data_IF_247272517805
#
_entry.id   IF_247272517805
#
_cell.length_a   1.000
_cell.length_b   1.000
_cell.length_c   1.000
_cell.angle_alpha   90.00
_cell.angle_beta   90.00
_cell.angle_gamma   90.00
#
_symmetry.space_group_name_H-M   'P 1'
#
loop_
_entity.id
_entity.type
_entity.pdbx_description
1 polymer ?
#
# COMPACT_ATOMS: atom_id res chain seq x y z
N UNK A 1 20.56 -21.79 -1.88
CA UNK A 1 21.05 -21.77 -3.27
C UNK A 1 21.43 -20.32 -3.80
N UNK A 2 20.61 -19.49 -3.74
CA UNK A 2 20.65 -17.61 -4.56
C UNK A 2 22.13 -17.02 -3.58
N UNK A 3 22.13 -17.61 -2.49
CA UNK A 3 23.04 -17.27 -1.55
C UNK A 3 24.70 -17.77 -2.13
N UNK A 4 24.50 -18.90 -1.96
CA UNK A 4 25.24 -20.12 -2.70
C UNK A 4 25.76 -19.59 -3.76
N UNK A 5 25.12 -19.19 -4.74
CA UNK A 5 25.82 -18.76 -6.16
C UNK A 5 25.95 -17.44 -5.99
N UNK A 6 25.81 -16.08 -5.28
CA UNK A 6 26.86 -14.94 -5.16
C UNK A 6 28.26 -15.21 -4.25
N UNK A 7 28.13 -16.30 -3.70
CA UNK A 7 29.50 -16.52 -3.07
C UNK A 7 30.49 -17.70 -4.01
N UNK A 8 29.83 -18.67 -4.84
CA UNK A 8 30.39 -19.01 -5.97
C UNK A 8 31.20 -17.88 -7.21
N UNK A 9 30.24 -16.32 -6.94
CA UNK A 9 30.81 -15.61 -7.89
C UNK A 9 32.07 -14.35 -7.76
N UNK A 10 33.21 -15.42 -7.05
CA UNK A 10 34.06 -14.51 -7.02
C UNK A 10 34.85 -14.47 -7.97
N UNK A 11 35.45 -13.04 -7.89
CA UNK A 11 36.14 -12.10 -8.84
C UNK A 11 37.77 -11.86 -8.98
N UNK A 12 38.31 -12.27 -8.95
CA UNK A 12 39.76 -11.44 -9.10
C UNK A 12 39.87 -10.42 -9.89
N UNK A 13 41.05 -9.43 -9.11
CA UNK A 13 41.24 -7.95 -9.81
C UNK A 13 42.77 -8.11 -10.28
N UNK A 14 43.46 -9.08 -10.45
CA UNK A 14 44.25 -9.34 -10.64
C UNK A 14 44.76 -10.39 -11.78
N UNK A 15 43.70 -11.09 -12.19
CA UNK A 15 43.55 -12.45 -13.25
C UNK A 15 42.39 -12.38 -13.65
N UNK A 16 42.52 -11.84 -14.85
CA UNK A 16 40.99 -11.49 -15.75
C UNK A 16 40.75 -12.76 -16.62
N UNK A 17 41.82 -13.70 -16.20
CA UNK A 17 41.22 -15.70 -17.34
C UNK A 17 40.68 -16.32 -15.83
N UNK A 18 40.34 -15.91 -14.55
CA UNK A 18 39.81 -16.24 -13.59
C UNK A 18 38.11 -16.71 -13.63
N UNK A 19 38.45 -18.37 -13.79
CA UNK A 19 37.12 -18.63 -13.93
C UNK A 19 36.82 -19.23 -12.10
N UNK A 20 35.56 -18.11 -11.83
CA UNK A 20 34.72 -19.08 -10.74
C UNK A 20 33.86 -20.19 -10.93
N UNK A 21 33.73 -21.14 -9.61
CA UNK A 21 32.43 -21.59 -9.46
C UNK A 21 31.62 -21.48 -10.12
N UNK A 22 30.98 -20.65 -10.25
CA UNK A 22 29.71 -20.05 -10.66
C UNK A 22 30.14 -19.65 -12.61
N UNK A 23 31.30 -19.63 -13.07
CA UNK A 23 31.39 -19.53 -14.29
C UNK A 23 31.61 -21.26 -14.77
N UNK A 24 31.62 -22.22 -14.32
CA UNK A 24 31.86 -23.57 -14.29
C UNK A 24 30.49 -23.92 -14.72
N UNK A 25 29.37 -23.47 -13.45
CA UNK A 25 28.13 -23.81 -13.41
C UNK A 25 27.16 -23.36 -14.61
N UNK A 26 27.36 -22.16 -15.44
CA UNK A 26 26.93 -21.62 -16.27
C UNK A 26 27.48 -21.69 -17.71
N UNK A 27 28.51 -22.48 -17.79
CA UNK A 27 29.64 -23.29 -19.14
C UNK A 27 28.22 -24.71 -19.11
N UNK A 28 28.12 -25.50 -17.94
CA UNK A 28 27.23 -26.63 -17.86
C UNK A 28 25.90 -26.29 -18.47
N UNK A 29 25.30 -24.73 -18.19
CA UNK A 29 24.21 -24.94 -18.38
C UNK A 29 23.99 -24.03 -19.98
N UNK A 30 25.17 -23.82 -20.39
CA UNK A 30 24.78 -23.34 -21.32
C UNK A 30 25.03 -24.34 -22.84
N UNK A 31 25.79 -25.39 -22.72
CA UNK A 31 25.86 -26.47 -23.13
C UNK A 31 24.66 -27.31 -23.32
N UNK A 32 23.39 -27.70 -22.02
CA UNK A 32 22.51 -27.57 -22.07
C UNK A 32 21.64 -27.23 -22.92
N UNK A 33 20.97 -25.82 -22.57
CA UNK A 33 20.37 -24.63 -23.02
C UNK A 33 21.11 -23.45 -23.16
N UNK A 34 21.34 -23.43 -24.50
CA UNK A 34 21.81 -22.08 -24.58
C UNK A 34 21.44 -20.64 -25.14
N UNK A 35 19.76 -21.08 -25.52
CA UNK A 35 18.97 -19.88 -25.19
C UNK A 35 18.37 -19.78 -23.98
N UNK A 36 18.76 -20.21 -22.63
CA UNK A 36 18.50 -19.82 -21.55
C UNK A 36 18.71 -18.69 -21.24
N UNK A 37 17.72 -17.72 -20.43
CA UNK A 37 17.44 -16.14 -20.55
C UNK A 37 18.42 -16.31 -19.68
N UNK A 38 18.97 -17.14 -18.27
CA UNK A 38 19.99 -16.81 -17.17
C UNK A 38 21.44 -16.82 -17.83
N UNK A 39 21.65 -17.98 -18.88
CA UNK A 39 22.93 -17.78 -19.58
C UNK A 39 23.11 -16.66 -20.39
N UNK A 40 21.78 -15.73 -21.09
CA UNK A 40 21.59 -14.53 -21.42
C UNK A 40 22.53 -13.99 -20.83
N UNK A 41 21.55 -13.55 -19.53
CA UNK A 41 21.83 -12.29 -18.19
C UNK A 41 23.40 -12.50 -17.78
N UNK A 42 24.15 -14.50 -17.39
CA UNK A 42 24.88 -14.14 -17.26
C UNK A 42 26.09 -13.55 -18.05
N UNK A 43 25.83 -13.72 -19.24
CA UNK A 43 26.81 -12.96 -20.37
C UNK A 43 27.02 -11.80 -20.29
N UNK A 44 25.88 -11.25 -19.83
CA UNK A 44 25.97 -9.69 -19.79
C UNK A 44 26.88 -9.02 -18.43
N UNK A 45 26.51 -9.79 -17.48
CA UNK A 45 27.35 -9.46 -16.37
C UNK A 45 28.71 -9.86 -16.53
N UNK A 46 28.60 -10.65 -17.24
CA UNK A 46 30.66 -11.20 -17.70
C UNK A 46 31.26 -10.11 -18.23
N UNK A 47 30.16 -9.20 -18.75
CA UNK A 47 30.78 -7.87 -19.68
C UNK A 47 31.58 -6.91 -18.59
N UNK A 48 30.82 -6.81 -17.53
CA UNK A 48 31.98 -6.04 -16.51
C UNK A 48 33.40 -6.19 -16.13
N UNK A 49 34.16 -5.65 -16.14
CA UNK A 49 35.25 -5.36 -15.55
C UNK A 49 35.70 -5.59 -14.37
N UNK A 50 36.63 -6.13 -13.92
CA UNK A 50 36.72 -6.82 -12.84
C UNK A 50 36.36 -5.82 -11.56
N UNK A 51 36.72 -4.49 -11.10
CA UNK A 51 36.39 -3.58 -10.33
C UNK A 51 34.74 -3.23 -9.94
N UNK A 52 34.46 -3.45 -11.47
CA UNK A 52 32.83 -3.28 -11.86
C UNK A 52 32.17 -4.76 -10.81
N UNK A 53 32.43 -5.53 -11.76
CA UNK A 53 31.65 -7.04 -11.25
C UNK A 53 31.91 -7.28 -9.71
N UNK A 54 32.90 -6.89 -9.47
CA UNK A 54 33.23 -6.65 -7.70
C UNK A 54 32.04 -5.78 -7.03
N UNK A 55 32.18 -4.49 -7.87
CA UNK A 55 31.12 -3.79 -7.03
C UNK A 55 29.31 -4.05 -7.29
N UNK A 56 29.17 -5.17 -7.79
CA UNK A 56 28.27 -5.22 -8.32
C UNK A 56 27.58 -6.54 -7.01
N UNK A 57 28.54 -7.88 -7.22
CA UNK A 57 28.44 -8.49 -6.32
C UNK A 57 28.61 -8.07 -4.72
N UNK A 58 29.24 -6.94 -4.25
CA UNK A 58 29.19 -6.31 -3.05
C UNK A 58 28.29 -5.56 -2.99
N UNK A 59 27.36 -5.04 -3.63
CA UNK A 59 25.73 -4.44 -4.01
C UNK A 59 24.75 -5.16 -3.81
N UNK A 60 24.79 -6.47 -4.60
CA UNK A 60 23.81 -7.58 -4.19
C UNK A 60 24.17 -8.09 -2.64
N UNK A 61 25.14 -8.88 -2.59
CA UNK A 61 25.49 -9.29 -0.86
C UNK A 61 25.16 -8.47 0.17
N UNK A 62 24.76 -6.96 0.04
CA UNK A 62 24.41 -5.90 1.12
C UNK A 62 23.35 -6.67 0.93
N UNK A 63 22.71 -6.40 0.20
CA UNK A 63 20.56 -6.29 -0.22
C UNK A 63 20.24 -7.74 0.41
N UNK A 64 20.99 -8.68 0.20
CA UNK A 64 20.54 -9.97 0.78
C UNK A 64 21.36 -10.33 1.62
N UNK A 65 22.12 -9.80 2.36
CA UNK A 65 22.94 -9.95 3.72
C UNK A 65 21.96 -10.71 4.73
N UNK A 66 20.37 -9.86 4.84
CA UNK A 66 19.63 -10.51 5.77
C UNK A 66 18.84 -11.64 5.68
N UNK A 67 19.35 -12.43 4.28
CA UNK A 67 18.75 -14.06 4.11
C UNK A 67 20.19 -14.40 4.79
N UNK A 68 21.30 -14.41 5.05
CA UNK A 68 22.33 -14.59 5.94
C UNK A 68 21.71 -15.14 7.14
N UNK A 69 20.72 -14.79 7.36
CA UNK A 69 20.06 -15.22 9.37
C UNK A 69 19.31 -16.57 9.24
N UNK A 70 19.50 -17.16 10.11
CA UNK A 70 19.29 -18.59 9.91
C UNK A 70 17.23 -18.42 9.73
N UNK A 71 16.82 -17.56 10.68
CA UNK A 71 16.00 -17.45 10.65
C UNK A 71 15.08 -16.96 9.52
N UNK A 72 15.54 -16.56 8.99
CA UNK A 72 14.81 -15.95 7.62
C UNK A 72 15.27 -16.57 6.06
N UNK A 73 16.38 -17.50 6.32
CA UNK A 73 16.66 -18.46 5.79
C UNK A 73 15.70 -19.38 5.64
N UNK A 74 15.42 -19.83 6.71
CA UNK A 74 14.36 -21.07 7.37
C UNK A 74 13.19 -20.58 6.84
N UNK A 75 12.37 -19.49 7.07
CA UNK A 75 11.47 -18.77 6.50
C UNK A 75 11.14 -19.10 5.34
N UNK A 76 12.07 -18.52 4.15
CA UNK A 76 12.26 -18.64 2.77
C UNK A 76 12.60 -19.90 2.09
N UNK A 77 12.76 -20.78 2.97
CA UNK A 77 13.30 -21.98 2.46
C UNK A 77 12.31 -23.45 1.50
N UNK A 78 11.24 -22.76 1.87
CA UNK A 78 10.13 -23.77 1.55
C UNK A 78 9.21 -22.53 1.29
N UNK A 79 8.17 -22.90 0.33
CA UNK A 79 6.86 -22.55 0.26
C UNK A 79 5.85 -23.16 1.01
N UNK A 80 5.04 -22.61 1.96
CA UNK A 80 4.03 -23.19 2.83
C UNK A 80 3.12 -22.45 2.88
N UNK A 81 2.81 -21.05 1.86
CA UNK A 81 1.72 -19.95 2.28
C UNK A 81 0.84 -20.53 0.74
N UNK A 82 1.51 -21.43 -0.44
CA UNK A 82 0.47 -22.32 -1.73
C UNK A 82 -0.28 -21.10 -2.19
N UNK A 83 0.38 -19.85 -2.26
CA UNK A 83 -0.29 -18.00 -2.68
C UNK A 83 -1.16 -18.43 -3.88
N UNK A 84 -0.89 -19.59 -4.75
CA UNK A 84 -1.24 -19.95 -6.09
C UNK A 84 -2.83 -20.26 -5.82
N UNK A 85 -3.36 -20.33 -4.34
CA UNK A 85 -4.48 -21.20 -3.59
C UNK A 85 -5.09 -19.91 -3.18
N UNK A 86 -5.04 -18.80 -3.31
CA UNK A 86 -5.42 -17.87 -2.77
C UNK A 86 -6.31 -17.29 -3.95
N UNK A 87 -7.53 -16.73 -3.70
CA UNK A 87 -8.45 -16.74 -4.83
C UNK A 87 -9.23 -17.70 -5.61
N UNK A 88 -8.25 -19.24 -4.99
CA UNK A 88 -9.22 -20.52 -5.81
C UNK A 88 -10.26 -21.18 -4.83
N UNK A 89 -9.48 -21.00 -3.54
CA UNK A 89 -10.68 -21.38 -2.59
C UNK A 89 -10.28 -20.17 -0.98
N UNK A 90 -11.22 -20.65 -0.38
CA UNK A 90 -11.44 -19.74 0.75
C UNK A 90 -10.21 -19.97 1.62
N UNK A 91 -9.27 -18.90 1.94
CA UNK A 91 -8.09 -18.74 2.63
C UNK A 91 -8.05 -18.01 3.27
N UNK A 92 -7.66 -17.89 4.63
CA UNK A 92 -7.19 -16.66 5.43
C UNK A 92 -5.84 -17.03 5.84
N UNK A 93 -4.95 -15.63 5.22
CA UNK A 93 -3.55 -15.44 5.63
C UNK A 93 -3.49 -14.39 6.95
N UNK A 94 -2.88 -14.52 7.93
CA UNK A 94 -3.22 -13.42 9.22
C UNK A 94 -1.02 -13.40 9.02
N UNK A 95 -0.80 -12.03 8.63
CA UNK A 95 0.72 -11.80 8.48
C UNK A 95 1.15 -10.65 9.60
N UNK A 96 1.86 -11.27 10.61
CA UNK A 96 1.95 -10.63 12.02
C UNK A 96 3.27 -9.54 11.74
N UNK A 97 3.14 -8.61 11.50
CA UNK A 97 4.42 -7.62 11.75
C UNK A 97 5.00 -7.18 13.03
N UNK A 98 6.17 -7.21 13.28
CA UNK A 98 6.60 -6.31 14.60
C UNK A 98 6.26 -4.56 13.67
N UNK A 99 5.74 -3.60 15.01
CA UNK A 99 5.11 -2.01 14.96
C UNK A 99 6.53 -1.43 14.59
N UNK A 100 7.45 -1.74 15.88
CA UNK A 100 8.47 -1.01 16.39
C UNK A 100 9.96 -1.56 15.77
N UNK A 101 9.82 -2.47 14.75
CA UNK A 101 11.66 -2.75 14.18
C UNK A 101 10.70 -2.88 12.66
N UNK A 102 11.32 -2.40 11.67
CA UNK A 102 11.15 -1.99 10.09
C UNK A 102 12.07 -2.81 9.38
N UNK A 103 13.10 -3.37 10.05
CA UNK A 103 14.40 -4.29 9.77
C UNK A 103 13.51 -5.35 8.69
N UNK A 104 12.53 -6.22 8.83
CA UNK A 104 12.26 -7.21 8.16
C UNK A 104 10.99 -6.89 7.21
N UNK A 105 10.46 -5.44 7.14
CA UNK A 105 9.67 -5.12 6.34
C UNK A 105 9.55 -5.65 5.12
N UNK A 106 10.70 -5.86 4.00
CA UNK A 106 11.03 -6.40 2.86
C UNK A 106 10.45 -7.58 2.82
N UNK A 107 10.38 -8.60 3.65
CA UNK A 107 9.42 -9.72 3.54
C UNK A 107 8.76 -9.56 3.15
N UNK A 108 7.61 -8.85 3.89
CA UNK A 108 6.16 -8.51 3.93
C UNK A 108 6.07 -7.90 2.66
N UNK A 109 6.69 -7.29 2.12
CA UNK A 109 6.85 -6.23 1.03
C UNK A 109 7.10 -7.78 -0.57
N UNK A 110 7.94 -8.31 0.17
CA UNK A 110 8.05 -9.60 -0.85
C UNK A 110 6.33 -10.50 -1.43
N UNK A 111 6.29 -10.99 -0.05
CA UNK A 111 4.98 -11.20 0.17
C UNK A 111 3.52 -11.00 -0.67
N UNK A 112 3.38 -9.37 -0.42
CA UNK A 112 2.36 -8.72 -1.16
C UNK A 112 3.17 -8.80 -2.90
N UNK A 113 3.66 -7.90 -3.21
CA UNK A 113 4.71 -8.15 -4.37
C UNK A 113 4.24 -9.82 -5.51
N UNK A 114 4.40 -10.91 -4.59
CA UNK A 114 4.14 -12.11 -5.23
C UNK A 114 2.40 -12.23 -4.85
N UNK A 115 1.73 -11.85 -4.36
CA UNK A 115 0.50 -12.53 -4.15
C UNK A 115 -0.50 -11.52 -4.99
N UNK A 116 -0.06 -10.27 -5.06
CA UNK A 116 -0.94 -9.26 -6.55
C UNK A 116 0.09 -10.04 -7.61
N UNK A 117 0.79 -10.28 -7.84
CA UNK A 117 1.07 -10.98 -8.92
C UNK A 117 0.68 -12.38 -9.08
N UNK A 118 0.18 -12.84 -8.31
CA UNK A 118 0.08 -14.27 -8.68
C UNK A 118 -1.91 -14.02 -8.59
N UNK A 119 -2.56 -13.09 -8.03
CA UNK A 119 -4.03 -13.16 -7.87
C UNK A 119 -4.21 -12.46 -9.36
N UNK A 120 -3.43 -11.60 -10.31
CA UNK A 120 -3.61 -10.87 -11.41
C UNK A 120 -3.21 -12.15 -12.50
N UNK A 121 -2.54 -12.59 -12.55
CA UNK A 121 -2.11 -13.69 -12.90
C UNK A 121 -3.30 -14.90 -13.00
N UNK A 122 -4.02 -15.10 -11.86
CA UNK A 122 -5.37 -15.49 -11.64
C UNK A 122 -6.40 -15.56 -12.50
N UNK A 123 -6.78 -13.96 -12.25
CA UNK A 123 -7.64 -13.50 -12.68
C UNK A 123 -7.39 -13.35 -14.43
N UNK A 124 -7.21 -12.77 -14.58
CA UNK A 124 -6.45 -12.27 -16.28
C UNK A 124 -6.42 -13.60 -17.13
N UNK A 125 -5.27 -14.47 -16.82
CA UNK A 125 -5.20 -15.64 -17.67
C UNK A 125 -5.48 -16.90 -17.19
N UNK A 126 -6.28 -16.99 -16.20
CA UNK A 126 -6.67 -18.59 -15.45
C UNK A 126 -8.59 -18.54 -15.51
N UNK A 127 -8.83 -17.27 -15.18
CA UNK A 127 -10.39 -17.30 -15.00
C UNK A 127 -10.74 -16.09 -15.76
N UNK A 128 -10.49 -15.65 -17.17
CA UNK A 128 -10.77 -14.72 -17.89
C UNK A 128 -11.16 -13.61 -17.22
N UNK A 129 -10.70 -12.68 -16.38
CA UNK A 129 -10.98 -11.33 -15.67
C UNK A 129 -11.19 -11.45 -14.22
N UNK A 130 -11.66 -12.48 -13.26
CA UNK A 130 -12.11 -12.20 -12.23
C UNK A 130 -11.45 -13.45 -11.49
N UNK A 131 -11.71 -13.24 -10.34
CA UNK A 131 -11.05 -14.31 -9.35
C UNK A 131 -12.51 -15.65 -8.93
N UNK A 132 -12.48 -16.74 -9.10
CA UNK A 132 -13.92 -17.35 -8.51
C UNK A 132 -14.31 -16.87 -7.17
N UNK A 133 -12.79 -17.19 -6.19
CA UNK A 133 -13.21 -16.23 -4.98
C UNK A 133 -12.91 -15.14 -4.66
N UNK A 134 -13.41 -14.32 -3.89
CA UNK A 134 -12.72 -12.87 -4.05
C UNK A 134 -12.07 -12.43 -2.96
N UNK A 135 -11.07 -11.86 -3.48
CA UNK A 135 -9.64 -11.55 -2.08
C UNK A 135 -10.18 -10.31 -1.43
N UNK A 136 -10.08 -10.10 -0.34
CA UNK A 136 -10.19 -9.13 0.75
C UNK A 136 -8.49 -8.87 1.54
N UNK A 137 -7.85 -7.83 0.95
CA UNK A 137 -6.82 -7.45 2.37
C UNK A 137 -7.40 -6.66 2.84
N UNK A 138 -6.81 -6.71 4.23
CA UNK A 138 -7.13 -5.83 5.49
C UNK A 138 -5.78 -5.47 5.86
N UNK A 139 -5.60 -4.45 5.60
CA UNK A 139 -4.26 -3.52 5.60
C UNK A 139 -4.09 -2.90 6.85
N UNK A 140 -4.17 -3.38 8.18
CA UNK A 140 -3.68 -2.72 9.19
C UNK A 140 -2.70 -2.00 9.27
N UNK A 141 -2.08 -0.71 9.96
CA UNK A 141 -1.17 -0.19 9.72
C UNK A 141 -0.24 0.62 7.96
N UNK A 142 -0.86 0.62 7.68
CA UNK A 142 -0.69 0.57 6.17
C UNK A 142 0.63 1.44 6.29
N UNK A 143 0.83 2.05 6.78
CA UNK A 143 2.13 2.86 6.26
C UNK A 143 3.16 2.27 6.79
N UNK A 144 2.97 1.38 7.34
CA UNK A 144 4.56 0.46 8.21
C UNK A 144 5.10 -0.30 7.36
N UNK A 145 3.83 -0.81 6.17
CA UNK A 145 4.35 -2.02 5.22
C UNK A 145 4.27 -1.57 4.17
N UNK A 146 5.78 -2.47 3.72
CA UNK A 146 6.51 -2.64 2.41
C UNK A 146 5.57 -2.80 1.05
N UNK A 147 4.95 -1.98 0.67
CA UNK A 147 4.04 -2.19 -0.51
C UNK A 147 4.97 -2.41 -1.88
N UNK A 148 4.48 -3.08 -2.91
CA UNK A 148 4.69 -2.97 -4.43
C UNK A 148 5.03 -1.43 -5.46
N UNK A 149 5.91 -1.45 -5.36
CA UNK A 149 5.60 -0.04 -6.16
C UNK A 149 4.44 0.25 -7.30
N UNK A 150 4.02 1.42 -7.56
CA UNK A 150 2.92 1.62 -8.09
C UNK A 150 1.88 0.94 -7.95
N UNK A 151 1.38 0.89 -6.31
CA UNK A 151 0.52 0.32 -5.63
C UNK A 151 -1.04 1.36 -6.14
N UNK A 152 -0.92 2.15 -6.22
CA UNK A 152 -1.71 2.98 -6.88
C UNK A 152 -2.32 3.09 -7.98
N UNK A 153 -1.60 2.26 -9.11
CA UNK A 153 -2.65 1.81 -10.29
C UNK A 153 -2.66 0.31 -9.89
N UNK A 154 -1.95 -0.45 -9.69
CA UNK A 154 -2.85 -1.59 -8.78
C UNK A 154 -4.24 -1.20 -8.18
N UNK A 155 -4.15 -0.42 -7.43
CA UNK A 155 -5.62 -0.41 -6.58
C UNK A 155 -6.69 0.05 -7.48
N UNK A 156 -6.50 0.66 -8.48
CA UNK A 156 -7.52 1.38 -9.95
C UNK A 156 -8.26 0.07 -10.57
N UNK A 157 -7.39 -1.23 -10.60
CA UNK A 157 -7.74 -2.29 -11.19
C UNK A 157 -8.36 -3.40 -10.39
N UNK A 158 -8.22 -3.26 -9.14
CA UNK A 158 -8.26 -4.82 -8.44
C UNK A 158 -9.58 -5.05 -8.30
N UNK A 159 -10.51 -4.20 -8.27
CA UNK A 159 -12.55 -4.27 -8.26
C UNK A 159 -12.45 -5.03 -9.52
N UNK A 160 -12.33 -5.02 -10.46
CA UNK A 160 -12.95 -6.12 -11.73
C UNK A 160 -12.34 -7.70 -11.53
N UNK A 161 -11.29 -7.32 -10.89
CA UNK A 161 -10.48 -9.12 -10.55
C UNK A 161 -11.53 -9.68 -9.28
N UNK A 162 -12.50 -8.79 -8.61
CA UNK A 162 -12.56 -9.66 -7.47
C UNK A 162 -11.92 -9.07 -6.46
N UNK A 163 -10.81 -8.36 -6.44
CA UNK A 163 -9.82 -7.64 -5.44
C UNK A 163 -10.20 -6.79 -4.73
N UNK A 164 -10.17 -6.49 -3.33
CA UNK A 164 -10.83 -5.33 -2.46
C UNK A 164 -9.82 -5.30 -1.46
N UNK A 165 -9.66 -3.95 -1.10
CA UNK A 165 -8.30 -3.67 0.16
C UNK A 165 -9.29 -2.65 1.31
N UNK A 166 -9.24 -2.92 2.10
CA UNK A 166 -9.25 -1.76 3.64
C UNK A 166 -8.10 -1.31 3.54
N UNK A 167 -7.74 0.11 4.02
CA UNK A 167 -6.81 0.53 4.32
C UNK A 167 -6.92 1.31 5.40
N UNK A 168 -5.94 1.12 6.69
CA UNK A 168 -6.31 1.95 7.96
C UNK A 168 -5.12 2.26 7.96
N UNK A 169 -4.89 3.78 8.37
CA UNK A 169 -4.25 4.73 8.49
C UNK A 169 -4.74 5.39 10.21
N UNK A 170 -3.38 5.91 11.15
CA UNK A 170 -3.53 6.53 11.90
C UNK A 170 -3.84 8.51 11.52
N UNK A 171 -3.57 8.85 10.16
CA UNK A 171 -3.50 10.00 9.65
C UNK A 171 -3.30 10.41 8.43
N UNK A 172 -3.40 10.96 7.27
CA UNK A 172 -3.06 11.44 6.10
C UNK A 172 -2.23 11.82 5.55
N UNK A 173 -1.07 12.49 7.05
CA UNK A 173 0.25 13.03 6.47
C UNK A 173 0.76 11.29 6.29
N UNK A 174 0.96 10.16 6.85
CA UNK A 174 0.97 9.09 6.94
C UNK A 174 1.28 8.36 5.22
N UNK A 175 -0.04 8.83 4.62
CA UNK A 175 0.25 8.03 2.99
C UNK A 175 0.76 9.21 2.29
N UNK A 176 0.29 10.56 2.69
CA UNK A 176 1.07 11.41 1.92
C UNK A 176 2.49 11.35 1.99
N UNK A 177 3.17 11.14 3.07
CA UNK A 177 4.38 10.74 2.93
C UNK A 177 5.25 9.98 1.92
N UNK A 178 4.23 8.52 2.12
CA UNK A 178 4.73 7.24 1.44
C UNK A 178 4.61 7.77 0.05
N UNK A 179 3.48 8.27 -0.76
CA UNK A 179 2.97 8.45 -1.88
C UNK A 179 3.06 10.39 -2.47
N UNK A 180 3.27 11.12 -1.88
CA UNK A 180 3.54 11.83 -2.52
C UNK A 180 2.84 12.95 -3.22
N UNK A 181 2.20 12.94 -4.52
CA UNK A 181 1.66 12.87 -5.77
C UNK A 181 0.63 12.10 -5.71
N UNK A 182 0.53 11.07 -5.68
CA UNK A 182 -0.25 9.94 -5.81
C UNK A 182 -1.32 9.82 -5.21
N UNK A 183 -1.00 10.02 -3.93
CA UNK A 183 -1.90 9.93 -2.91
C UNK A 183 -3.27 10.12 -2.72
N UNK A 184 -3.72 11.12 -3.40
CA UNK A 184 -5.71 11.31 -3.62
C UNK A 184 -5.93 10.22 -4.79
N UNK A 185 -5.19 9.81 -5.50
CA UNK A 185 -5.60 8.80 -6.36
C UNK A 185 -6.25 7.42 -5.43
N UNK A 186 -4.92 6.77 -4.58
CA UNK A 186 -5.11 5.94 -3.36
C UNK A 186 -6.84 6.36 -2.76
N UNK A 187 -6.86 7.39 -1.92
CA UNK A 187 -8.22 7.68 -1.70
C UNK A 187 -9.39 7.85 -2.61
N UNK A 188 -9.48 8.37 -3.64
CA UNK A 188 -10.10 8.48 -4.75
C UNK A 188 -10.80 7.14 -5.39
N UNK A 189 -9.66 6.44 -5.17
CA UNK A 189 -9.79 5.08 -5.88
C UNK A 189 -10.64 3.95 -4.78
N UNK A 190 -10.44 4.58 -3.79
CA UNK A 190 -11.44 3.60 -2.82
C UNK A 190 -13.16 4.16 -2.47
N UNK A 191 -14.24 3.65 -2.87
CA UNK A 191 -15.06 3.81 -2.65
C UNK A 191 -15.93 3.89 -1.36
N UNK A 192 -15.39 4.03 -0.34
CA UNK A 192 -15.41 4.28 0.97
C UNK A 192 -14.82 4.98 1.73
N UNK A 193 -14.96 5.95 2.45
CA UNK A 193 -13.94 6.66 3.65
C UNK A 193 -14.36 6.70 4.97
N UNK A 194 -14.07 6.46 5.60
CA UNK A 194 -14.40 6.05 7.12
C UNK A 194 -13.39 6.71 8.13
N UNK A 195 -14.11 7.65 8.65
CA UNK A 195 -13.11 8.39 9.64
C UNK A 195 -13.55 8.44 11.13
N UNK A 196 -12.45 7.98 12.21
CA UNK A 196 -12.93 7.56 13.35
C UNK A 196 -12.44 8.85 14.31
N UNK A 197 -11.89 9.88 14.01
CA UNK A 197 -11.53 10.83 14.80
C UNK A 197 -9.98 10.78 14.93
N UNK A 198 -9.30 11.82 15.33
CA UNK A 198 -7.28 11.54 15.29
C UNK A 198 -7.11 13.22 15.71
N UNK A 199 -5.89 13.38 15.82
CA UNK A 199 -5.21 14.72 16.15
C UNK A 199 -4.51 15.23 15.33
N UNK A 200 -4.92 15.05 14.01
CA UNK A 200 -3.52 15.48 12.69
C UNK A 200 -4.07 16.26 12.57
N UNK A 201 -3.86 18.15 12.09
CA UNK A 201 -4.20 19.05 11.26
C UNK A 201 -4.92 18.75 9.69
N UNK A 202 -4.09 18.06 9.29
CA UNK A 202 -4.07 18.14 7.51
C UNK A 202 -5.30 17.01 7.73
N UNK A 203 -5.42 16.33 8.14
CA UNK A 203 -6.94 15.35 8.32
C UNK A 203 -8.06 15.69 8.64
N UNK A 204 -7.43 16.90 9.62
CA UNK A 204 -9.08 17.45 9.96
C UNK A 204 -9.76 18.45 9.09
N UNK A 205 -8.50 19.15 7.67
CA UNK A 205 -8.57 20.20 7.06
C UNK A 205 -9.63 19.49 5.77
N UNK A 206 -9.11 18.19 5.43
CA UNK A 206 -9.38 17.31 4.37
C UNK A 206 -10.56 16.63 4.72
N UNK A 207 -10.75 16.77 6.04
CA UNK A 207 -12.30 16.00 6.03
C UNK A 207 -13.29 17.00 6.22
N UNK A 208 -13.47 18.53 7.00
CA UNK A 208 -14.06 19.44 6.63
C UNK A 208 -14.26 20.03 5.37
N UNK A 209 -13.41 20.10 4.45
CA UNK A 209 -13.12 19.86 2.82
C UNK A 209 -13.73 19.19 1.80
N UNK A 210 -14.00 17.96 2.68
CA UNK A 210 -14.33 16.80 2.07
C UNK A 210 -15.63 16.37 2.50
N UNK A 211 -16.18 16.96 3.81
CA UNK A 211 -17.31 17.21 3.68
C UNK A 211 -18.29 17.71 2.92
N UNK A 212 -17.71 19.17 2.43
CA UNK A 212 -18.50 20.23 1.56
C UNK A 212 -18.85 21.52 2.59
N UNK A 213 -19.87 22.05 1.69
CA UNK A 213 -20.45 23.19 2.44
C UNK A 213 -21.94 23.36 2.39
N UNK A 214 -23.15 23.96 3.68
CA UNK A 214 -24.21 24.28 3.19
C UNK A 214 -24.64 25.65 3.00
N UNK A 215 -25.47 26.54 2.52
CA UNK A 215 -26.19 27.97 2.44
C UNK A 215 -26.92 27.69 3.26
N UNK A 216 -26.22 28.73 4.39
CA UNK A 216 -27.01 29.71 5.84
C UNK A 216 -27.26 31.17 4.80
N UNK A 217 -28.70 31.22 5.31
CA UNK A 217 -29.45 32.25 5.28
C UNK A 217 -29.28 33.20 6.09
N UNK A 218 -28.24 34.54 6.08
CA UNK A 218 -27.76 35.08 7.19
C UNK A 218 -28.66 36.55 6.81
N UNK A 219 -29.87 36.79 8.05
CA UNK A 219 -30.52 38.13 7.67
C UNK A 219 -29.59 39.28 8.71
N UNK A 220 -29.11 40.19 7.94
CA UNK A 220 -29.06 41.60 8.95
C UNK A 220 -29.76 42.35 9.03
N UNK A 221 -30.39 42.72 10.17
CA UNK A 221 -31.04 44.00 10.43
C UNK A 221 -30.23 45.09 10.27
N UNK A 222 -30.92 46.41 9.53
CA UNK A 222 -30.38 47.70 9.70
C UNK A 222 -31.38 48.50 10.85
N UNK A 223 -31.37 49.19 11.63
CA UNK A 223 -32.02 49.96 12.10
C UNK A 223 -31.29 51.14 12.21
N UNK A 224 -31.89 52.44 11.47
CA UNK A 224 -31.44 53.67 11.43
C UNK A 224 -32.04 54.15 12.70
N UNK A 225 -32.04 54.79 13.64
CA UNK A 225 -32.60 55.98 14.46
C UNK A 225 -32.56 57.38 14.62
N UNK A 226 -33.10 58.00 13.54
CA UNK A 226 -33.19 59.52 13.22
C UNK A 226 -34.73 59.58 12.82
N UNK A 227 -34.99 61.25 12.59
CA UNK A 227 -36.01 61.88 12.14
C UNK A 227 -36.85 61.20 10.64
N UNK A 228 -36.17 60.14 10.01
CA UNK A 228 -36.13 59.62 9.14
C UNK A 228 -35.54 58.32 9.34
N UNK A 229 -36.47 57.05 10.04
CA UNK A 229 -35.98 55.85 10.47
C UNK A 229 -36.19 55.17 9.07
N UNK A 230 -35.54 54.44 8.70
CA UNK A 230 -35.57 53.57 7.43
C UNK A 230 -35.32 52.28 8.48
N UNK A 231 -36.15 51.14 8.01
CA UNK A 231 -35.59 49.95 8.52
C UNK A 231 -35.35 49.04 6.61
N UNK A 232 -33.96 48.50 6.75
CA UNK A 232 -33.35 47.62 5.58
C UNK A 232 -33.33 46.28 6.33
N UNK A 233 -33.93 45.42 5.52
CA UNK A 233 -33.76 43.97 5.79
C UNK A 233 -32.59 43.52 4.47
N UNK A 234 -31.67 42.91 4.95
CA UNK A 234 -30.52 42.37 4.08
C UNK A 234 -30.44 41.16 3.80
N UNK A 235 -30.92 40.32 2.96
CA UNK A 235 -30.79 39.09 2.71
C UNK A 235 -29.84 38.67 1.93
N UNK A 236 -28.47 38.03 2.84
CA UNK A 236 -27.21 37.39 2.44
C UNK A 236 -27.56 35.86 2.62
N UNK A 237 -26.79 34.75 1.29
CA UNK A 237 -26.86 33.91 1.61
C UNK A 237 -24.95 33.38 1.38
N UNK A 238 -24.21 32.81 2.75
CA UNK A 238 -23.47 32.62 2.59
C UNK A 238 -22.63 30.83 3.09
N UNK A 239 -21.89 30.20 2.10
CA UNK A 239 -21.51 29.17 2.04
C UNK A 239 -20.96 28.99 3.60
N UNK A 240 -21.23 28.18 4.27
CA UNK A 240 -20.78 27.68 5.58
C UNK A 240 -19.90 26.02 5.64
N UNK A 241 -19.08 25.63 5.63
CA UNK A 241 -18.26 24.53 6.01
C UNK A 241 -19.61 23.58 6.78
N UNK A 242 -20.05 22.53 6.65
CA UNK A 242 -20.65 21.06 7.06
C UNK A 242 -20.03 21.34 8.44
N UNK A 243 -19.30 21.37 8.63
CA UNK A 243 -18.00 21.18 9.71
C UNK A 243 -16.89 21.87 9.36
N UNK A 244 -16.49 22.76 10.36
CA UNK A 244 -15.67 23.13 10.23
C UNK A 244 -13.82 22.43 10.40
N UNK A 245 -12.22 22.81 9.96
CA UNK A 245 -11.56 21.61 10.33
C UNK A 245 -11.16 21.72 12.20
N UNK A 246 -12.09 22.70 13.36
CA UNK A 246 -12.13 23.04 14.54
C UNK A 246 -12.89 22.09 15.26
N UNK A 247 -14.40 22.07 14.20
CA UNK A 247 -15.11 21.17 14.84
C UNK A 247 -15.11 19.50 14.68
N UNK A 248 -14.01 19.15 13.04
CA UNK A 248 -13.70 18.11 12.78
C UNK A 248 -12.71 17.60 14.07
N UNK A 249 -11.66 18.30 14.53
CA UNK A 249 -11.45 18.06 15.44
C UNK A 249 -11.58 17.87 17.01
N UNK A 250 -13.18 18.36 17.51
CA UNK A 250 -13.91 18.21 18.51
C UNK A 250 -14.44 17.15 18.01
N UNK A 251 -14.63 16.15 17.17
CA UNK A 251 -15.62 15.19 17.06
C UNK A 251 -15.57 14.58 18.16
N UNK A 252 -16.82 14.34 18.97
CA UNK A 252 -16.83 13.25 19.99
C UNK A 252 -16.08 11.41 19.46
N UNK A 253 -15.98 10.90 20.29
CA UNK A 253 -15.01 9.81 20.21
C UNK A 253 -15.77 8.36 20.52
N UNK A 254 -17.39 8.53 20.28
CA UNK A 254 -18.24 7.80 19.79
C UNK A 254 -19.22 7.82 18.38
N UNK A 255 -19.05 8.84 18.11
CA UNK A 255 -19.10 9.54 16.73
C UNK A 255 -18.23 9.10 15.57
N UNK A 256 -18.11 8.46 14.12
CA UNK A 256 -17.76 8.78 13.14
C UNK A 256 -18.20 9.39 12.01
N UNK A 257 -17.59 9.52 11.00
CA UNK A 257 -18.00 9.92 9.60
C UNK A 257 -17.71 8.97 8.94
N UNK A 258 -19.10 8.53 7.52
CA UNK A 258 -18.46 7.72 6.66
C UNK A 258 -19.36 8.59 5.33
N UNK A 259 -18.07 8.21 4.60
CA UNK A 259 -18.24 8.73 3.25
C UNK A 259 -18.82 7.60 1.82
N UNK A 260 -19.31 7.07 1.50
CA UNK A 260 -19.74 6.18 0.81
C UNK A 260 -20.07 7.16 -0.75
N UNK A 261 -19.29 6.64 -1.92
CA UNK A 261 -19.31 7.43 -3.53
C UNK A 261 -20.91 7.09 -3.50
N UNK A 262 -21.32 8.45 -4.15
CA UNK A 262 -22.83 8.75 -4.47
C UNK A 262 -23.84 8.75 -3.80
N UNK A 263 -23.32 9.09 -2.00
CA UNK A 263 -24.38 8.88 -1.11
C UNK A 263 -24.08 10.44 -0.49
N UNK A 264 -24.82 11.08 0.17
CA UNK A 264 -24.26 12.14 1.34
C UNK A 264 -23.86 11.48 2.63
N UNK A 265 -22.56 12.14 2.99
CA UNK A 265 -22.14 12.23 4.02
C UNK A 265 -22.91 11.42 5.32
N UNK A 266 -22.55 10.54 6.29
CA UNK A 266 -23.43 10.15 7.30
C UNK A 266 -22.29 10.28 8.26
N UNK A 267 -23.47 10.72 9.29
CA UNK A 267 -22.54 11.34 10.84
C UNK A 267 -23.27 10.06 11.88
N UNK A 268 -22.42 9.10 12.34
CA UNK A 268 -23.06 7.74 12.94
C UNK A 268 -22.43 7.93 14.35
N UNK A 269 -23.18 7.34 15.09
CA UNK A 269 -22.26 6.21 16.34
C UNK A 269 -21.61 5.69 15.79
N UNK A 270 -20.37 4.85 16.00
CA UNK A 270 -19.28 3.82 16.08
C UNK A 270 -20.25 2.65 16.56
N UNK A 271 -19.49 1.65 15.56
CA UNK A 271 -20.27 0.30 15.99
C UNK A 271 -19.52 -0.10 17.71
N UNK A 272 -20.17 -0.22 18.66
CA UNK A 272 -20.02 -1.16 19.85
C UNK A 272 -19.09 -2.75 19.60
N UNK A 273 -18.53 -2.99 19.37
CA UNK A 273 -17.77 -4.45 19.27
C UNK A 273 -18.04 -5.04 20.26
N UNK A 274 -17.79 -5.05 21.33
CA UNK A 274 -19.14 -5.90 22.76
C UNK A 274 -20.03 -6.71 22.46
N UNK A 275 -20.69 -5.71 21.61
CA UNK A 275 -22.24 -6.16 21.50
C UNK A 275 -21.88 -7.10 19.73
N UNK A 276 -20.96 -7.72 19.55
CA UNK A 276 -20.89 -8.42 18.36
C UNK A 276 -21.13 -9.79 18.87
N UNK A 277 -22.49 -10.47 18.47
CA UNK A 277 -22.66 -11.60 18.81
C UNK A 277 -21.12 -12.52 18.18
N UNK A 278 -20.58 -12.96 19.21
CA UNK A 278 -19.98 -14.36 19.41
C UNK A 278 -19.73 -15.54 18.01
N UNK A 279 -19.15 -15.29 17.20
CA UNK A 279 -19.23 -16.46 16.25
C UNK A 279 -19.65 -17.31 16.83
N UNK A 280 -20.08 -18.53 16.44
CA UNK A 280 -21.24 -19.66 16.74
C UNK A 280 -19.45 -20.73 16.69
#
# INVERSE_FOLDING_TARGET
>A
MVMEMIAAADVREDDEDYQSPLDELFERLELRNPESLAVKQYKIYKQAAGKTAKSILISVGVRLAAFNLESIAGLTATDELELEQVGERKTAIFCVIPDNDSTFNFIVGMLYTQLFQMLYYSADIVHDGELPVPVHFLMDEFANVALPDEFDKLLSTMRSRQIFVSIILQNLAQIKALYKDSWESIVGNNDTLYYLGGNEQSTHKFMSEYLGKETLDTNTFGKSSGRSGSYSTNYQQAGRELLTADEVRLLDNDYALLFIRGERPIFDKKYDILKHPPYP
#
